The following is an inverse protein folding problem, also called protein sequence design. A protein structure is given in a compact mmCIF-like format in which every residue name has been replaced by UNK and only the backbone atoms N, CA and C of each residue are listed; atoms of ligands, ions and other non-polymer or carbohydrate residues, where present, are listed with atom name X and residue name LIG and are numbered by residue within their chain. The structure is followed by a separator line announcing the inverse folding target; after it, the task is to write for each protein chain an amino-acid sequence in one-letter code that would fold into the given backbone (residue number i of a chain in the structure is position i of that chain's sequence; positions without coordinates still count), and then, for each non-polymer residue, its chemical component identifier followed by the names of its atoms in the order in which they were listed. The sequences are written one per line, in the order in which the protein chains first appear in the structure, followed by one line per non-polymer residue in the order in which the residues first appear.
data_IF_261184618609
#
_entry.id   IF_261184618609
#
_cell.length_a   1.000
_cell.length_b   1.000
_cell.length_c   1.000
_cell.angle_alpha   90.00
_cell.angle_beta   90.00
_cell.angle_gamma   90.00
#
_symmetry.space_group_name_H-M   'P 1'
#
loop_
_entity.id
_entity.type
_entity.pdbx_description
1 polymer ?
#
# COMPACT_ATOMS: atom_id res chain seq x y z
N UNK A 1 -24.97 56.11 18.78
CA UNK A 1 -25.28 55.12 20.40
C UNK A 1 -24.55 53.99 20.04
N UNK A 2 -23.24 54.17 21.29
CA UNK A 2 -22.33 53.46 20.80
C UNK A 2 -22.50 52.32 22.03
N UNK A 3 -22.27 51.11 21.35
CA UNK A 3 -21.41 49.76 22.51
C UNK A 3 -20.12 49.47 22.69
N UNK A 4 -19.37 50.13 23.28
CA UNK A 4 -17.97 49.76 22.96
C UNK A 4 -17.61 47.85 23.78
N UNK A 5 -16.46 47.55 22.73
CA UNK A 5 -15.83 46.12 23.09
C UNK A 5 -15.17 46.08 23.67
N UNK A 6 -14.85 45.10 24.92
CA UNK A 6 -14.14 45.16 25.49
C UNK A 6 -13.62 43.50 26.07
N UNK A 7 -12.53 43.75 25.62
CA UNK A 7 -11.77 41.93 25.80
C UNK A 7 -10.55 42.24 26.87
N UNK A 8 -10.27 41.59 28.05
CA UNK A 8 -9.03 41.89 28.30
C UNK A 8 -7.81 40.60 28.22
N UNK A 9 -6.92 41.18 27.79
CA UNK A 9 -5.66 40.76 27.16
C UNK A 9 -5.05 40.43 28.79
N UNK A 10 -4.75 39.48 29.35
CA UNK A 10 -3.65 38.83 30.08
C UNK A 10 -2.51 38.08 29.46
N UNK A 11 -1.51 39.10 29.51
CA UNK A 11 -0.06 38.64 29.08
C UNK A 11 0.61 38.11 30.86
N UNK A 12 0.93 37.51 31.29
CA UNK A 12 1.84 37.04 31.90
C UNK A 12 3.52 37.05 31.89
N UNK A 13 4.34 37.77 32.45
CA UNK A 13 5.51 37.64 31.65
C UNK A 13 6.03 37.14 33.15
N UNK A 14 6.98 36.00 33.53
CA UNK A 14 7.69 36.07 34.41
C UNK A 14 8.95 35.84 33.86
N UNK A 15 9.67 36.88 34.44
CA UNK A 15 11.34 36.65 34.03
C UNK A 15 12.01 36.01 35.49
N UNK A 16 12.55 34.82 35.32
CA UNK A 16 13.12 34.47 36.39
C UNK A 16 14.91 34.80 36.35
N UNK A 17 15.73 35.57 37.19
CA UNK A 17 16.69 35.61 37.52
C UNK A 17 17.55 34.46 37.64
N UNK A 18 18.83 34.50 37.02
CA UNK A 18 19.24 33.34 37.20
C UNK A 18 20.71 33.85 38.40
N UNK A 19 20.32 32.97 39.77
CA UNK A 19 21.83 33.51 40.37
C UNK A 19 22.81 32.21 40.09
N UNK A 20 24.25 32.60 39.99
CA UNK A 20 25.25 32.28 39.52
C UNK A 20 25.91 31.84 41.12
N UNK A 21 25.92 30.22 41.31
CA UNK A 21 26.19 29.84 42.22
C UNK A 21 27.23 28.36 41.46
N UNK A 22 28.88 29.27 42.06
CA UNK A 22 29.71 28.51 41.74
C UNK A 22 30.09 27.48 42.87
N UNK A 23 29.78 25.67 42.02
CA UNK A 23 29.99 24.42 42.94
C UNK A 23 31.10 24.04 42.55
N UNK A 24 32.24 24.11 43.40
CA UNK A 24 33.13 23.09 43.47
C UNK A 24 32.89 21.67 43.54
N UNK A 25 33.12 20.78 42.26
CA UNK A 25 33.09 19.47 42.64
C UNK A 25 34.06 18.48 43.22
N UNK A 26 34.56 18.34 44.56
CA UNK A 26 35.49 17.36 44.84
C UNK A 26 35.09 15.64 44.19
N UNK A 27 36.49 15.52 43.07
CA UNK A 27 36.22 13.85 42.90
C UNK A 27 36.73 13.27 43.91
N UNK A 28 35.37 12.62 44.53
CA UNK A 28 36.06 11.11 45.25
C UNK A 28 35.27 9.78 44.72
N UNK A 29 36.15 9.22 44.62
CA UNK A 29 35.55 7.81 43.70
C UNK A 29 34.88 6.98 44.89
N UNK A 30 34.01 6.65 44.63
CA UNK A 30 32.95 5.46 45.57
C UNK A 30 32.28 4.71 43.95
N UNK A 31 33.06 3.40 44.06
CA UNK A 31 32.31 2.19 43.12
C UNK A 31 31.00 2.20 43.75
N UNK A 32 29.84 2.75 43.32
CA UNK A 32 28.06 2.02 43.64
C UNK A 32 28.21 1.06 42.84
N UNK A 33 28.38 0.11 43.29
CA UNK A 33 27.70 -1.78 42.47
C UNK A 33 26.32 -0.83 42.16
N UNK A 34 25.76 -0.66 40.48
CA UNK A 34 24.73 -0.67 40.53
C UNK A 34 23.48 -1.85 40.96
N UNK A 35 23.29 -1.47 41.73
CA UNK A 35 21.92 -2.61 42.05
C UNK A 35 20.90 -2.14 41.35
N UNK A 36 20.71 -3.47 40.84
CA UNK A 36 19.50 -3.74 40.08
C UNK A 36 18.44 -2.64 40.42
N UNK A 37 17.25 -2.04 39.60
CA UNK A 37 15.55 -1.28 39.98
C UNK A 37 15.32 -3.11 40.50
N UNK A 38 15.04 -3.33 41.21
CA UNK A 38 13.98 -4.07 41.61
C UNK A 38 12.32 -4.16 41.00
N UNK A 39 12.12 -2.95 40.37
CA UNK A 39 10.97 -2.76 39.61
C UNK A 39 10.56 -3.74 38.17
N UNK A 40 11.56 -4.40 37.75
CA UNK A 40 11.18 -5.81 36.99
C UNK A 40 10.72 -6.85 37.85
N UNK A 41 9.36 -7.23 37.88
CA UNK A 41 9.13 -8.33 38.24
C UNK A 41 10.12 -9.64 36.98
N UNK A 42 10.70 -10.17 37.90
CA UNK A 42 11.30 -11.57 37.24
C UNK A 42 10.93 -12.91 37.08
N UNK A 43 8.90 -12.19 37.08
CA UNK A 43 8.06 -13.48 37.21
C UNK A 43 7.18 -13.37 36.10
N UNK A 44 7.34 -12.44 34.36
CA UNK A 44 6.44 -12.81 33.97
C UNK A 44 6.38 -13.64 32.69
N UNK A 45 8.33 -14.01 32.32
CA UNK A 45 8.30 -15.01 31.69
C UNK A 45 7.67 -16.85 32.10
N UNK A 46 6.99 -16.90 33.68
CA UNK A 46 6.63 -18.33 33.58
C UNK A 46 4.86 -18.22 33.84
N UNK A 47 4.13 -17.32 33.19
CA UNK A 47 3.02 -17.09 33.38
C UNK A 47 2.26 -17.56 31.93
N UNK A 48 2.85 -17.48 30.75
CA UNK A 48 2.35 -17.82 29.52
C UNK A 48 2.43 -19.34 29.67
N UNK A 49 3.52 -20.47 30.64
CA UNK A 49 3.95 -21.59 30.44
C UNK A 49 3.10 -22.47 31.96
N UNK A 50 2.24 -21.25 32.63
CA UNK A 50 1.32 -21.93 33.63
C UNK A 50 -0.36 -22.43 32.89
N UNK A 51 -0.62 -22.04 31.79
CA UNK A 51 -2.07 -22.30 31.44
C UNK A 51 -1.67 -23.24 30.16
N UNK A 52 -1.52 -24.72 30.89
CA UNK A 52 -1.40 -25.73 30.20
C UNK A 52 -2.54 -25.71 29.02
N UNK A 53 -3.55 -25.70 29.48
CA UNK A 53 -4.87 -25.72 28.21
C UNK A 53 -4.88 -25.08 27.22
N UNK A 54 -4.55 -23.54 27.00
CA UNK A 54 -4.09 -22.86 26.31
C UNK A 54 -2.91 -23.20 25.53
N UNK A 55 -1.61 -23.41 26.14
CA UNK A 55 -0.39 -23.89 26.10
C UNK A 55 -0.54 -24.93 24.84
N UNK A 56 -0.92 -25.85 25.13
CA UNK A 56 -1.68 -27.20 24.08
C UNK A 56 -2.15 -27.18 22.84
N UNK A 57 -3.31 -25.84 23.01
CA UNK A 57 -3.93 -25.55 21.61
C UNK A 57 -2.67 -25.27 20.98
N UNK A 58 -1.58 -23.92 21.42
CA UNK A 58 -0.96 -23.24 20.77
C UNK A 58 0.06 -23.99 19.73
N UNK A 59 0.82 -25.14 20.68
CA UNK A 59 1.37 -25.96 20.37
C UNK A 59 1.24 -26.40 19.33
N UNK A 60 -0.42 -27.23 19.10
CA UNK A 60 -0.50 -28.20 18.48
C UNK A 60 -0.82 -27.22 16.87
N UNK A 61 -1.75 -26.13 17.31
CA UNK A 61 -1.62 -25.38 16.02
C UNK A 61 -0.74 -24.88 15.43
N UNK A 62 0.42 -23.77 15.77
CA UNK A 62 1.30 -23.53 15.19
C UNK A 62 2.37 -25.04 15.28
N UNK A 63 2.84 -25.95 15.57
CA UNK A 63 3.79 -27.19 15.72
C UNK A 63 3.03 -28.14 14.72
N UNK A 64 1.49 -28.13 14.67
CA UNK A 64 1.20 -29.59 13.50
C UNK A 64 0.44 -28.92 12.45
N UNK A 65 -0.97 -28.35 12.82
CA UNK A 65 -1.51 -27.96 12.11
C UNK A 65 -1.33 -27.17 11.02
N UNK A 66 -0.79 -25.58 10.82
CA UNK A 66 0.00 -24.99 10.71
C UNK A 66 1.10 -25.32 9.34
N UNK A 67 1.79 -25.93 9.65
CA UNK A 67 2.94 -26.77 9.32
C UNK A 67 2.39 -27.90 8.12
N UNK A 68 1.51 -28.43 8.25
CA UNK A 68 0.57 -29.35 7.92
C UNK A 68 0.09 -29.11 6.72
N UNK A 69 -0.36 -27.79 6.88
CA UNK A 69 -1.07 -26.58 5.87
C UNK A 69 -0.33 -26.03 5.11
N UNK A 70 0.60 -25.82 5.20
CA UNK A 70 1.50 -25.73 4.66
C UNK A 70 2.85 -25.85 3.80
N UNK A 71 2.62 -27.13 3.07
CA UNK A 71 3.98 -28.12 3.06
C UNK A 71 4.88 -26.87 1.67
N UNK A 72 4.30 -26.06 0.86
CA UNK A 72 5.52 -25.29 0.15
C UNK A 72 6.22 -23.97 0.90
N UNK A 73 6.22 -23.40 2.05
CA UNK A 73 6.81 -22.53 2.91
C UNK A 73 7.91 -23.90 3.30
N UNK A 74 9.02 -23.52 2.90
CA UNK A 74 10.58 -24.11 3.51
C UNK A 74 10.28 -23.42 5.56
N UNK A 75 10.75 -24.58 6.16
CA UNK A 75 10.87 -24.45 7.72
C UNK A 75 11.88 -22.99 8.11
N UNK A 76 12.79 -22.63 7.27
CA UNK A 76 13.20 -21.40 7.25
C UNK A 76 12.70 -20.44 7.33
N UNK A 77 11.77 -20.23 6.23
CA UNK A 77 10.91 -18.70 5.95
C UNK A 77 10.13 -19.34 6.73
N UNK A 78 9.24 -20.44 6.92
CA UNK A 78 8.36 -20.14 8.26
C UNK A 78 8.85 -19.76 9.71
N UNK A 79 10.29 -19.69 9.94
CA UNK A 79 10.76 -19.40 11.13
C UNK A 79 11.16 -17.62 11.13
N UNK A 80 11.09 -17.41 9.82
CA UNK A 80 11.31 -16.07 9.84
C UNK A 80 9.70 -15.39 10.00
N UNK A 81 8.91 -15.85 9.12
CA UNK A 81 7.74 -15.19 9.36
C UNK A 81 6.90 -15.04 10.77
N UNK A 82 7.20 -16.31 11.31
CA UNK A 82 7.17 -16.38 13.20
C UNK A 82 7.75 -14.98 13.44
N UNK A 83 9.32 -14.86 13.31
CA UNK A 83 10.20 -13.91 14.18
C UNK A 83 9.37 -12.94 13.63
N UNK A 84 9.10 -12.24 12.40
CA UNK A 84 8.19 -10.83 12.01
C UNK A 84 6.95 -10.51 12.84
N UNK A 85 6.51 -11.69 12.49
CA UNK A 85 4.91 -11.74 13.18
C UNK A 85 4.65 -10.96 14.71
N UNK A 86 6.02 -12.10 15.41
CA UNK A 86 6.23 -11.87 16.99
C UNK A 86 6.65 -10.35 16.98
N UNK A 87 7.69 -9.75 16.17
CA UNK A 87 8.36 -8.33 16.71
C UNK A 87 6.51 -7.67 15.81
N UNK A 88 6.46 -7.54 14.96
CA UNK A 88 5.10 -6.44 14.83
C UNK A 88 3.93 -7.07 16.06
N UNK A 89 3.91 -7.92 16.45
CA UNK A 89 2.42 -8.17 17.52
C UNK A 89 3.34 -7.87 18.71
N UNK A 90 4.66 -7.16 19.23
CA UNK A 90 5.73 -7.32 20.09
C UNK A 90 4.86 -8.24 21.42
N UNK A 91 5.06 -9.60 21.05
CA UNK A 91 4.91 -10.76 21.76
C UNK A 91 6.38 -11.02 22.30
N UNK A 92 7.04 -10.10 23.39
CA UNK A 92 8.60 -11.02 23.65
C UNK A 92 8.88 -11.81 24.60
N UNK A 93 7.53 -12.32 24.73
CA UNK A 93 7.90 -13.74 25.57
C UNK A 93 7.98 -14.81 24.49
N UNK A 94 7.04 -14.70 23.32
CA UNK A 94 6.91 -16.00 22.34
C UNK A 94 8.33 -15.64 21.49
N UNK A 95 8.57 -14.63 21.27
CA UNK A 95 9.51 -14.09 20.36
C UNK A 95 11.13 -14.85 20.97
N UNK A 96 11.35 -14.27 22.42
CA UNK A 96 12.32 -14.85 22.69
C UNK A 96 12.31 -16.32 22.58
N UNK A 97 11.10 -17.18 23.34
CA UNK A 97 11.08 -19.28 22.72
C UNK A 97 11.34 -18.80 21.39
N UNK A 98 10.80 -18.38 20.46
CA UNK A 98 11.27 -18.53 18.73
C UNK A 98 12.57 -18.45 18.38
N UNK A 99 13.11 -17.38 19.22
CA UNK A 99 14.85 -16.74 18.50
C UNK A 99 15.77 -18.15 18.85
N UNK A 100 15.09 -18.41 20.30
CA UNK A 100 15.89 -19.66 20.26
C UNK A 100 15.81 -21.19 19.41
N UNK A 101 14.43 -20.94 18.96
CA UNK A 101 14.15 -22.66 18.52
C UNK A 101 14.42 -22.76 16.91
N UNK A 102 14.38 -20.94 16.80
CA UNK A 102 15.04 -20.73 15.37
C UNK A 102 16.25 -20.95 15.08
N UNK A 103 17.48 -20.14 16.19
CA UNK A 103 18.72 -21.05 16.30
C UNK A 103 18.85 -22.60 15.95
N UNK A 104 18.26 -23.69 16.86
CA UNK A 104 18.03 -24.85 17.55
C UNK A 104 17.67 -25.48 15.88
N UNK A 105 17.08 -24.91 15.13
CA UNK A 105 16.65 -25.23 13.92
C UNK A 105 17.58 -25.02 12.76
N UNK A 106 18.46 -24.16 13.54
CA UNK A 106 19.54 -23.81 12.39
C UNK A 106 19.33 -22.30 11.17
N UNK A 107 18.93 -21.35 11.56
CA UNK A 107 18.72 -20.30 11.19
C UNK A 107 19.92 -19.42 11.98
N UNK A 108 20.75 -18.96 11.34
CA UNK A 108 22.11 -18.13 11.45
C UNK A 108 21.17 -16.65 12.62
N UNK A 109 22.14 -16.22 13.32
CA UNK A 109 21.85 -15.14 14.24
C UNK A 109 21.80 -14.05 13.01
N UNK A 110 22.56 -14.19 12.44
CA UNK A 110 22.27 -12.75 11.26
C UNK A 110 20.78 -12.53 10.29
N UNK A 111 20.14 -13.88 10.07
CA UNK A 111 19.07 -14.06 9.24
C UNK A 111 18.26 -13.60 10.31
N UNK A 112 18.44 -13.94 11.41
CA UNK A 112 17.23 -14.05 12.71
C UNK A 112 17.38 -12.17 12.79
N UNK A 113 18.44 -11.43 13.01
CA UNK A 113 18.28 -10.00 13.02
C UNK A 113 17.94 -9.10 11.71
N UNK A 114 18.22 -9.52 10.55
CA UNK A 114 18.03 -9.09 9.70
C UNK A 114 16.14 -8.97 9.17
N UNK A 115 15.81 -10.28 9.44
CA UNK A 115 14.05 -10.16 9.50
C UNK A 115 13.33 -9.05 10.80
N UNK A 116 14.20 -9.01 11.81
CA UNK A 116 13.75 -8.13 12.68
C UNK A 116 14.01 -6.42 12.05
N UNK A 117 15.20 -6.53 11.72
CA UNK A 117 15.23 -5.50 11.32
C UNK A 117 14.49 -4.89 9.59
N UNK A 118 14.03 -5.63 8.78
CA UNK A 118 12.83 -5.67 8.48
C UNK A 118 11.63 -4.84 9.02
N UNK A 119 11.15 -5.10 9.63
CA UNK A 119 10.06 -4.87 10.68
C UNK A 119 10.10 -3.40 10.54
N UNK A 120 11.81 -2.24 10.69
CA UNK A 120 11.26 -1.16 11.05
C UNK A 120 10.75 -0.20 10.13
N UNK A 121 10.91 -0.62 8.65
CA UNK A 121 10.35 0.25 7.96
C UNK A 121 8.76 0.61 8.27
N UNK A 122 8.42 -0.40 8.24
CA UNK A 122 7.12 -0.98 8.54
C UNK A 122 6.29 -0.69 9.78
N UNK A 123 6.72 -1.16 10.88
CA UNK A 123 5.85 -1.26 12.24
C UNK A 123 6.80 -0.01 13.24
N UNK A 124 7.55 0.73 12.68
CA UNK A 124 8.35 1.74 12.96
C UNK A 124 9.84 0.89 14.10
N UNK A 125 10.65 2.11 14.82
CA UNK A 125 11.76 1.77 15.17
C UNK A 125 11.57 0.84 16.67
N UNK A 126 10.83 1.74 17.49
CA UNK A 126 10.33 0.89 18.66
C UNK A 126 10.12 -0.40 18.99
N UNK A 127 9.29 -0.98 18.38
CA UNK A 127 9.18 -2.77 17.98
C UNK A 127 10.21 -3.13 17.68
N UNK A 128 10.83 -2.95 16.83
CA UNK A 128 12.13 -3.41 16.17
C UNK A 128 13.51 -3.59 16.91
N UNK A 129 13.28 -2.09 17.39
CA UNK A 129 14.60 -2.36 19.14
C UNK A 129 14.48 -2.88 20.25
N UNK A 130 13.23 -3.20 20.66
CA UNK A 130 12.92 -3.94 21.47
C UNK A 130 12.97 -5.38 21.16
N UNK A 131 12.98 -6.07 19.90
CA UNK A 131 12.77 -7.12 19.39
C UNK A 131 14.39 -8.05 19.02
N UNK A 132 15.01 -6.73 18.81
CA UNK A 132 16.83 -6.90 18.46
C UNK A 132 17.16 -7.10 19.89
N UNK A 133 17.22 -6.47 20.93
CA UNK A 133 17.24 -6.54 22.56
C UNK A 133 17.33 -7.98 22.95
N UNK A 134 15.98 -8.06 23.07
CA UNK A 134 15.25 -10.03 22.83
C UNK A 134 16.42 -10.80 22.23
N UNK A 135 16.42 -10.80 21.08
CA UNK A 135 17.34 -11.81 20.10
C UNK A 135 18.71 -11.48 20.54
N UNK A 136 18.99 -10.87 21.13
CA UNK A 136 20.93 -10.33 21.73
C UNK A 136 20.62 -11.32 22.63
N UNK A 137 20.00 -10.64 23.36
CA UNK A 137 19.83 -11.35 24.98
C UNK A 137 19.76 -13.25 24.81
N UNK A 138 18.83 -13.72 23.97
CA UNK A 138 19.05 -15.09 23.41
C UNK A 138 20.09 -15.51 22.99
N UNK A 139 21.20 -15.02 21.93
CA UNK A 139 21.99 -15.18 21.41
C UNK A 139 23.32 -14.94 22.78
N UNK A 140 23.38 -14.42 23.43
CA UNK A 140 24.15 -14.11 24.83
C UNK A 140 24.29 -15.40 25.47
N UNK A 141 22.74 -15.71 25.66
CA UNK A 141 22.31 -17.00 26.75
C UNK A 141 23.17 -18.24 25.80
N UNK A 142 23.34 -18.43 24.85
CA UNK A 142 23.46 -19.29 24.27
C UNK A 142 24.70 -19.43 23.54
N UNK A 143 25.23 -18.33 23.93
CA UNK A 143 27.46 -17.83 23.31
C UNK A 143 27.12 -17.85 21.95
N UNK A 144 26.16 -17.58 21.09
CA UNK A 144 25.99 -16.96 19.74
C UNK A 144 27.23 -16.02 19.08
N UNK A 145 27.86 -15.81 18.41
CA UNK A 145 28.34 -15.00 18.01
C UNK A 145 27.42 -14.11 16.37
N UNK A 146 28.02 -13.08 16.34
CA UNK A 146 27.09 -12.54 15.01
C UNK A 146 27.61 -11.50 14.13
N UNK A 147 27.72 -11.47 12.96
CA UNK A 147 28.25 -10.67 12.08
C UNK A 147 27.76 -9.07 12.01
N UNK A 148 28.46 -8.17 12.51
CA UNK A 148 27.68 -7.26 12.64
C UNK A 148 28.20 -5.71 11.18
N UNK A 149 28.56 -6.62 10.11
CA UNK A 149 29.05 -5.85 8.91
C UNK A 149 28.34 -6.05 7.61
N UNK A 150 26.56 -6.02 8.42
CA UNK A 150 26.04 -6.51 7.00
C UNK A 150 25.59 -5.36 5.92
N UNK A 151 25.81 -4.03 6.52
CA UNK A 151 25.40 -3.10 5.61
C UNK A 151 26.23 -3.01 4.14
N UNK A 152 25.58 -2.67 2.69
CA UNK A 152 26.05 -2.78 1.83
C UNK A 152 25.75 -1.46 1.17
N UNK A 153 25.24 -0.40 1.75
CA UNK A 153 25.25 0.92 1.34
C UNK A 153 25.89 1.84 2.02
N UNK A 154 25.97 3.06 1.26
CA UNK A 154 26.35 4.21 2.77
C UNK A 154 25.44 5.86 2.45
N UNK A 155 25.78 6.69 2.52
CA UNK A 155 24.63 8.00 2.32
C UNK A 155 24.56 8.60 1.32
N UNK A 156 25.73 8.20 0.29
CA UNK A 156 25.71 8.73 -1.24
C UNK A 156 25.34 7.80 -1.99
N UNK A 157 24.99 6.39 -1.86
CA UNK A 157 24.86 5.14 -2.13
C UNK A 157 23.09 4.62 -1.80
N UNK A 158 22.80 5.05 -0.84
CA UNK A 158 21.28 3.83 -0.44
C UNK A 158 20.66 4.27 -1.40
N UNK A 159 20.21 5.54 -2.18
CA UNK A 159 19.04 6.38 -3.09
C UNK A 159 18.99 5.61 -4.07
N UNK A 160 19.83 5.44 -4.74
CA UNK A 160 20.31 4.68 -6.53
C UNK A 160 19.78 2.98 -6.08
N UNK A 161 20.84 2.10 -4.73
CA UNK A 161 20.51 1.14 -4.88
C UNK A 161 19.09 0.78 -4.13
N UNK A 162 18.68 1.35 -3.48
CA UNK A 162 17.48 1.42 -3.06
C UNK A 162 16.19 1.45 -3.85
N UNK A 163 16.53 2.24 -4.70
CA UNK A 163 15.54 2.78 -6.01
C UNK A 163 15.52 1.53 -7.08
N UNK A 164 16.83 1.11 -7.63
CA UNK A 164 16.80 -0.12 -7.89
C UNK A 164 16.22 -1.49 -7.49
N UNK A 165 16.04 -2.07 -6.31
CA UNK A 165 15.36 -2.98 -5.37
C UNK A 165 14.04 -2.58 -5.70
N UNK A 166 13.51 -1.54 -5.26
CA UNK A 166 11.97 -1.14 -6.03
C UNK A 166 11.96 -1.58 -7.31
N UNK A 167 12.55 -1.01 -8.14
CA UNK A 167 12.55 -1.03 -9.40
C UNK A 167 12.39 -2.98 -10.13
N UNK A 168 13.32 -3.67 -9.37
CA UNK A 168 13.25 -5.56 -9.41
C UNK A 168 11.92 -5.94 -8.53
N UNK A 169 11.52 -5.01 -7.91
CA UNK A 169 9.93 -5.53 -7.13
C UNK A 169 8.62 -5.13 -7.99
N UNK A 170 8.48 -3.98 -8.21
CA UNK A 170 7.73 -3.27 -8.72
C UNK A 170 7.76 -2.59 -9.70
N UNK A 171 8.37 -1.55 -10.36
CA UNK A 171 8.71 -1.56 -11.69
C UNK A 171 9.83 -0.67 -11.85
N UNK A 172 10.43 -0.38 -13.28
CA UNK A 172 11.84 -0.09 -13.01
C UNK A 172 11.25 1.75 -13.09
N UNK A 173 10.28 1.68 -13.17
CA UNK A 173 10.41 3.62 -13.08
C UNK A 173 10.71 4.38 -11.61
N UNK A 174 10.97 2.96 -10.75
CA UNK A 174 11.42 3.83 -9.58
C UNK A 174 13.08 4.28 -9.37
N UNK A 175 13.97 3.14 -10.14
CA UNK A 175 15.40 2.80 -10.88
C UNK A 175 15.60 4.27 -11.54
N UNK A 176 14.78 4.55 -12.31
CA UNK A 176 14.85 6.28 -13.22
C UNK A 176 14.74 6.94 -12.43
N UNK A 177 13.83 7.58 -12.06
CA UNK A 177 13.24 8.32 -11.22
C UNK A 177 14.17 9.37 -10.26
N UNK A 178 15.07 7.78 -9.50
CA UNK A 178 15.99 8.51 -8.30
C UNK A 178 17.42 8.65 -8.90
N UNK A 179 17.70 8.79 -10.18
CA UNK A 179 18.85 9.43 -11.26
C UNK A 179 18.92 10.56 -10.95
N UNK A 180 17.10 11.33 -11.30
CA UNK A 180 16.77 12.48 -11.38
C UNK A 180 17.59 13.45 -9.71
N UNK A 181 18.14 12.71 -8.68
CA UNK A 181 18.46 12.92 -7.05
C UNK A 181 17.45 13.32 -6.18
N UNK A 182 17.84 13.78 -5.34
CA UNK A 182 17.02 13.71 -4.25
C UNK A 182 16.16 15.18 -4.28
N UNK A 183 16.54 16.07 -4.96
CA UNK A 183 16.02 17.43 -4.74
C UNK A 183 15.06 17.56 -6.39
N UNK A 184 14.88 16.36 -7.09
CA UNK A 184 13.94 16.16 -7.95
C UNK A 184 12.44 15.08 -7.63
N UNK A 185 13.08 14.69 -5.89
CA UNK A 185 11.41 13.73 -5.99
C UNK A 185 11.01 14.44 -4.27
N UNK A 186 9.63 13.72 -4.12
CA UNK A 186 8.65 14.36 -3.32
C UNK A 186 9.84 13.67 -1.91
N UNK A 187 9.40 14.24 -0.55
CA UNK A 187 10.20 13.50 0.05
C UNK A 187 9.68 12.11 0.97
N UNK A 188 8.87 11.96 0.73
CA UNK A 188 8.28 10.18 1.36
C UNK A 188 8.90 9.74 0.33
N UNK A 189 8.89 9.52 -1.20
CA UNK A 189 9.75 8.84 -2.23
C UNK A 189 10.75 8.94 -2.17
N UNK A 190 11.08 10.27 -1.98
CA UNK A 190 12.72 10.07 -1.34
C UNK A 190 13.08 9.34 -0.28
N UNK A 191 12.07 8.86 0.93
CA UNK A 191 12.90 8.22 2.12
C UNK A 191 12.47 6.85 1.66
N UNK A 192 11.24 5.88 1.04
CA UNK A 192 11.09 4.76 0.61
C UNK A 192 12.29 4.37 -0.42
N UNK A 193 12.80 5.15 -1.20
CA UNK A 193 14.03 5.04 -1.93
C UNK A 193 14.78 4.25 -1.29
N UNK A 194 15.23 5.88 -0.49
CA UNK A 194 16.76 6.03 0.30
C UNK A 194 16.60 4.98 1.40
N UNK A 195 15.70 4.93 2.46
CA UNK A 195 15.54 4.54 4.02
C UNK A 195 15.03 2.99 3.71
N UNK A 196 13.54 3.01 3.17
CA UNK A 196 13.10 1.68 3.47
C UNK A 196 13.88 0.94 2.29
N UNK A 197 14.03 0.93 1.39
CA UNK A 197 14.87 -0.14 0.15
C UNK A 197 16.24 -0.12 0.67
N UNK A 198 16.79 1.16 0.37
CA UNK A 198 18.33 1.58 0.13
C UNK A 198 18.85 0.93 1.51
N UNK A 199 18.41 1.26 3.05
CA UNK A 199 18.99 1.05 4.12
C UNK A 199 18.76 -0.72 4.72
N UNK A 200 17.08 -1.10 4.37
CA UNK A 200 16.99 -2.44 4.92
C UNK A 200 17.27 -3.38 3.75
N UNK A 201 16.42 -3.03 2.17
CA UNK A 201 16.59 -4.19 1.68
C UNK A 201 17.74 -4.70 0.84
N UNK A 202 19.30 -3.59 0.80
CA UNK A 202 20.01 -4.23 0.11
C UNK A 202 21.30 -5.09 1.21
N UNK A 203 20.64 -5.34 2.29
CA UNK A 203 21.87 -5.76 3.49
C UNK A 203 21.85 -7.02 3.02
N UNK A 204 23.11 -7.18 3.72
CA UNK A 204 23.64 -9.04 3.56
C UNK A 204 22.42 -9.66 4.71
N UNK A 205 22.84 -11.18 4.59
CA UNK A 205 22.16 -11.61 5.66
C UNK A 205 20.84 -12.84 5.35
N UNK A 206 20.02 -11.87 4.34
CA UNK A 206 18.77 -11.90 3.25
C UNK A 206 18.66 -11.30 1.99
N UNK A 207 18.07 -12.24 0.88
CA UNK A 207 18.17 -12.03 0.02
C UNK A 207 16.49 -10.99 -0.50
N UNK A 208 16.58 -10.53 -1.72
CA UNK A 208 15.84 -9.80 -2.04
C UNK A 208 14.35 -10.12 -2.23
N UNK A 209 14.15 -11.69 -2.12
CA UNK A 209 12.86 -12.34 -2.06
C UNK A 209 12.65 -12.57 -1.10
N UNK A 210 12.95 -12.86 -0.17
CA UNK A 210 12.97 -13.17 1.18
C UNK A 210 12.58 -11.95 1.86
N UNK A 211 13.27 -10.68 1.85
CA UNK A 211 12.89 -9.62 2.48
C UNK A 211 11.45 -9.12 1.45
N UNK A 212 11.66 -9.46 0.55
CA UNK A 212 9.52 -9.08 0.24
C UNK A 212 8.61 -10.00 0.87
N UNK A 213 8.93 -11.29 1.24
CA UNK A 213 7.80 -12.30 1.55
C UNK A 213 7.57 -11.69 3.01
N UNK A 214 8.88 -10.94 3.79
CA UNK A 214 9.15 -11.03 5.12
C UNK A 214 8.31 -9.57 5.39
N UNK A 215 8.21 -8.44 4.23
CA UNK A 215 6.95 -7.83 4.22
C UNK A 215 6.09 -8.01 3.77
N UNK A 216 5.70 -8.56 3.08
CA UNK A 216 4.51 -9.71 2.93
C UNK A 216 3.37 -10.08 4.72
N UNK A 217 4.12 -10.72 5.00
CA UNK A 217 3.85 -11.28 6.43
C UNK A 217 3.67 -10.16 7.44
N UNK A 218 4.85 -8.98 7.43
CA UNK A 218 4.78 -7.87 8.22
C UNK A 218 3.31 -6.87 7.95
N UNK A 219 3.03 -6.62 6.99
CA UNK A 219 2.01 -6.19 6.53
C UNK A 219 0.45 -6.92 6.68
N UNK A 220 0.41 -8.17 6.64
CA UNK A 220 -0.52 -8.77 6.90
C UNK A 220 -0.76 -9.03 8.26
N UNK A 221 0.09 -8.95 9.24
CA UNK A 221 0.48 -8.81 10.74
C UNK A 221 -0.20 -7.29 10.88
N UNK A 222 0.10 -6.06 10.56
CA UNK A 222 -0.82 -4.46 10.61
C UNK A 222 -1.58 -4.36 9.80
N UNK A 223 -2.28 -5.41 8.74
CA UNK A 223 -3.33 -5.58 8.41
C UNK A 223 -3.71 -4.05 7.77
N UNK A 224 -2.99 -3.59 7.05
CA UNK A 224 -2.35 -2.21 6.21
C UNK A 224 -2.95 -2.71 4.21
N UNK A 225 -4.21 -2.89 3.85
CA UNK A 225 -4.80 -3.32 2.65
C UNK A 225 -4.08 -2.92 1.59
N UNK A 226 -3.61 -1.64 1.44
CA UNK A 226 -3.14 -0.95 -0.01
C UNK A 226 -2.13 -1.43 -0.06
N UNK A 227 -1.17 -1.18 0.99
CA UNK A 227 0.40 -1.97 0.98
C UNK A 227 0.49 -3.05 0.93
N UNK A 228 -0.11 -4.19 1.33
CA UNK A 228 -0.48 -5.39 1.32
C UNK A 228 -0.81 -5.75 0.36
N UNK A 229 -1.65 -5.43 -0.64
CA UNK A 229 -1.87 -5.55 -1.86
C UNK A 229 -0.95 -5.62 -2.97
N UNK A 230 -0.18 -4.90 -2.95
CA UNK A 230 1.10 -4.18 -3.64
C UNK A 230 2.15 -4.76 -3.13
N UNK A 231 2.28 -5.77 -2.11
CA UNK A 231 3.62 -6.82 -1.47
C UNK A 231 2.65 -7.75 -1.86
N UNK A 232 1.89 -8.17 -2.02
CA UNK A 232 1.17 -9.49 -2.71
C UNK A 232 1.85 -9.69 -4.30
N UNK A 233 1.39 -8.39 -4.41
CA UNK A 233 1.71 -8.49 -6.13
C UNK A 233 2.98 -8.75 -6.75
N UNK A 234 4.23 -7.82 -5.94
CA UNK A 234 5.48 -8.39 -6.10
C UNK A 234 6.03 -9.86 -6.06
N UNK A 235 5.00 -10.34 -4.73
CA UNK A 235 5.33 -11.90 -4.21
C UNK A 235 4.71 -12.81 -5.57
N UNK A 236 3.82 -12.57 -5.99
CA UNK A 236 2.82 -13.58 -6.88
C UNK A 236 4.33 -13.25 -8.36
N UNK A 237 5.45 -12.47 -8.41
CA UNK A 237 5.84 -12.22 -9.64
C UNK A 237 6.93 -13.68 -9.82
N UNK A 238 7.17 -13.80 -8.50
CA UNK A 238 8.38 -14.77 -7.68
C UNK A 238 7.82 -16.14 -7.41
N UNK A 239 6.96 -16.16 -6.87
CA UNK A 239 6.47 -16.69 -6.55
C UNK A 239 4.50 -17.57 -6.81
N UNK A 240 4.10 -18.64 -6.62
CA UNK A 240 2.90 -19.32 -7.02
C UNK A 240 1.88 -19.00 -6.09
N UNK A 241 0.81 -18.73 -6.97
CA UNK A 241 -1.04 -17.92 -5.92
C UNK A 241 -0.83 -18.73 -4.37
N UNK A 242 -0.86 -20.15 -4.74
CA UNK A 242 -0.65 -21.41 -3.89
C UNK A 242 0.48 -21.33 -2.11
N UNK A 243 1.71 -20.69 -2.80
CA UNK A 243 2.72 -20.41 -1.97
C UNK A 243 2.46 -19.19 -0.96
N UNK A 244 1.92 -17.61 -1.69
CA UNK A 244 1.76 -17.00 -1.01
C UNK A 244 0.68 -17.17 -0.04
N UNK A 245 -0.49 -17.82 -0.46
CA UNK A 245 -1.39 -18.88 0.40
C UNK A 245 -0.99 -19.01 1.76
N UNK A 246 -0.14 -19.90 1.51
CA UNK A 246 0.56 -20.88 2.44
C UNK A 246 1.72 -19.87 3.59
N UNK A 247 2.31 -18.79 2.63
CA UNK A 247 2.57 -18.13 3.45
C UNK A 247 1.90 -16.99 4.31
N UNK A 248 0.63 -17.05 3.94
CA UNK A 248 -0.28 -15.93 4.80
C UNK A 248 -0.97 -16.88 6.21
N UNK A 249 -0.91 -17.98 5.91
CA UNK A 249 -1.54 -19.01 6.99
C UNK A 249 -0.35 -19.19 7.69
N UNK A 250 0.36 -19.19 7.53
CA UNK A 250 1.58 -18.95 8.64
C UNK A 250 1.76 -17.96 9.69
N UNK A 251 1.39 -16.42 9.06
CA UNK A 251 0.66 -15.20 9.73
C UNK A 251 -0.66 -15.51 11.04
N UNK A 252 -1.49 -16.65 10.46
CA UNK A 252 -2.62 -16.95 11.17
C UNK A 252 -2.63 -17.05 12.63
N UNK A 253 -1.66 -17.27 13.20
CA UNK A 253 -1.49 -17.70 14.62
C UNK A 253 -1.03 -16.77 15.27
N UNK A 254 -0.41 -15.16 14.87
CA UNK A 254 0.02 -14.33 15.40
C UNK A 254 -1.14 -12.80 15.67
N UNK A 255 -1.41 -13.26 14.16
CA UNK A 255 -2.68 -11.98 13.53
C UNK A 255 -3.83 -12.42 13.77
N UNK A 256 -4.80 -13.55 13.67
CA UNK A 256 -5.88 -13.83 14.13
C UNK A 256 -6.60 -14.19 12.81
N UNK A 257 -7.62 -14.89 12.22
CA UNK A 257 -8.32 -15.05 11.64
C UNK A 257 -8.82 -13.78 10.70
N UNK A 258 -9.59 -12.64 11.41
CA UNK A 258 -9.66 -11.32 10.37
C UNK A 258 -8.85 -10.72 9.65
N UNK A 259 -7.28 -10.80 10.21
CA UNK A 259 -6.48 -10.24 9.40
C UNK A 259 -6.04 -11.45 8.00
N UNK A 260 -5.68 -11.58 8.61
CA UNK A 260 -5.59 -13.46 7.05
C UNK A 260 -6.82 -13.62 6.40
N UNK A 261 -8.03 -13.41 6.77
CA UNK A 261 -9.12 -13.71 6.20
C UNK A 261 -9.32 -12.31 4.88
N UNK A 262 -8.42 -11.19 5.31
CA UNK A 262 -8.27 -9.70 4.56
C UNK A 262 -7.14 -10.03 3.45
N UNK A 263 -5.84 -10.91 4.18
CA UNK A 263 -5.26 -10.88 3.51
C UNK A 263 -5.30 -12.26 2.19
N UNK A 264 -5.67 -12.70 2.16
CA UNK A 264 -6.55 -14.28 1.68
C UNK A 264 -7.73 -13.75 0.31
N UNK A 265 -8.59 -12.37 0.23
CA UNK A 265 -9.30 -12.04 -0.59
C UNK A 265 -8.46 -10.71 -1.19
N UNK A 266 -7.12 -10.59 -0.69
CA UNK A 266 -6.41 -9.44 -1.24
C UNK A 266 -5.66 -10.44 -2.43
N UNK A 267 -5.17 -11.42 -1.69
CA UNK A 267 -4.29 -12.71 -2.55
C UNK A 267 -5.23 -12.93 -3.98
N UNK A 268 -6.50 -13.14 -3.87
CA UNK A 268 -7.40 -13.09 -4.77
C UNK A 268 -7.58 -12.47 -5.67
N UNK A 269 -7.67 -10.95 -5.08
CA UNK A 269 -7.96 -9.70 -6.05
C UNK A 269 -6.70 -9.71 -6.89
N UNK A 270 -5.43 -9.70 -6.40
CA UNK A 270 -4.62 -9.54 -7.02
C UNK A 270 -3.36 -10.30 -8.14
N UNK A 271 -4.14 -11.62 -7.66
CA UNK A 271 -3.80 -13.02 -8.57
C UNK A 271 -4.93 -12.94 -9.77
N UNK A 272 -5.75 -12.89 -9.70
CA UNK A 272 -6.95 -11.97 -10.77
C UNK A 272 -6.47 -10.95 -11.86
N UNK A 273 -6.04 -10.14 -11.12
CA UNK A 273 -5.18 -9.18 -11.80
C UNK A 273 -3.86 -9.46 -12.58
N UNK A 274 -2.62 -10.44 -11.76
CA UNK A 274 -2.24 -11.03 -12.20
C UNK A 274 -1.94 -12.01 -13.69
N UNK A 275 -3.07 -12.68 -13.43
CA UNK A 275 -3.92 -13.48 -14.47
C UNK A 275 -4.42 -12.90 -15.77
N UNK A 276 -4.98 -11.42 -15.81
CA UNK A 276 -5.34 -11.05 -16.47
C UNK A 276 -4.27 -10.12 -17.20
N UNK A 277 -3.52 -9.28 -16.91
CA UNK A 277 -1.78 -9.16 -16.99
C UNK A 277 -1.17 -10.31 -17.78
N UNK A 278 -1.21 -11.47 -17.09
CA UNK A 278 -0.18 -12.23 -18.03
C UNK A 278 -0.98 -12.51 -19.38
N UNK A 279 -2.30 -12.80 -19.32
CA UNK A 279 -3.27 -13.38 -20.57
C UNK A 279 -3.05 -12.33 -21.45
N UNK A 280 -2.82 -10.63 -21.20
CA UNK A 280 -2.55 -9.45 -22.00
C UNK A 280 -1.29 -9.82 -22.65
N UNK A 281 -0.05 -10.28 -21.33
CA UNK A 281 1.38 -10.53 -22.27
C UNK A 281 1.47 -11.52 -23.14
N UNK A 282 1.20 -13.09 -22.59
CA UNK A 282 0.78 -13.65 -23.59
C UNK A 282 0.16 -13.42 -25.24
N UNK A 283 -0.61 -12.39 -24.94
CA UNK A 283 -1.23 -12.21 -26.56
C UNK A 283 -0.17 -11.31 -27.49
N UNK A 284 1.19 -10.93 -26.39
CA UNK A 284 1.99 -10.05 -27.28
C UNK A 284 2.03 -8.85 -27.81
N UNK A 285 2.80 -8.10 -28.09
CA UNK A 285 2.60 -6.66 -28.78
C UNK A 285 1.82 -7.51 -29.90
N UNK A 286 0.75 -7.40 -30.02
CA UNK A 286 -0.29 -7.54 -31.11
C UNK A 286 0.14 -7.10 -32.38
N UNK A 287 1.06 -7.70 -33.15
CA UNK A 287 1.56 -7.59 -34.43
C UNK A 287 0.00 -7.83 -35.23
N UNK A 288 -0.71 -6.74 -35.56
CA UNK A 288 -1.79 -6.31 -36.64
C UNK A 288 -2.53 -7.95 -36.90
N UNK A 289 -3.56 -8.50 -36.42
CA UNK A 289 -4.58 -9.08 -37.13
C UNK A 289 -5.73 -9.34 -36.08
N UNK A 290 -6.76 -9.08 -36.38
CA UNK A 290 -8.14 -8.89 -35.59
C UNK A 290 -8.52 -8.20 -34.33
N UNK A 291 -8.86 -6.80 -34.49
CA UNK A 291 -9.16 -6.44 -33.37
C UNK A 291 -10.76 -6.87 -33.23
N UNK A 292 -10.44 -7.79 -32.26
CA UNK A 292 -11.65 -8.23 -31.75
C UNK A 292 -12.51 -7.13 -30.59
N UNK A 293 -13.20 -6.48 -31.05
CA UNK A 293 -14.22 -5.58 -30.22
C UNK A 293 -14.54 -6.11 -29.57
N UNK A 294 -14.64 -5.52 -28.34
CA UNK A 294 -15.51 -5.86 -27.55
C UNK A 294 -17.02 -6.57 -27.79
N UNK A 295 -17.44 -7.49 -27.24
CA UNK A 295 -18.73 -7.81 -27.57
C UNK A 295 -19.68 -7.54 -26.11
N UNK A 296 -21.12 -6.78 -27.30
CA UNK A 296 -21.86 -6.09 -26.17
C UNK A 296 -22.09 -7.42 -25.20
N UNK A 297 -22.11 -8.46 -24.74
CA UNK A 297 -22.77 -9.50 -24.42
C UNK A 297 -21.83 -9.61 -23.11
N UNK A 298 -20.52 -9.34 -23.55
CA UNK A 298 -18.85 -9.31 -22.18
C UNK A 298 -19.37 -8.18 -21.39
N UNK A 299 -20.06 -6.82 -22.24
CA UNK A 299 -19.67 -5.34 -21.56
C UNK A 299 -21.00 -5.58 -20.64
N UNK A 300 -22.37 -6.37 -20.99
CA UNK A 300 -23.28 -5.91 -20.17
C UNK A 300 -23.40 -7.21 -18.98
N UNK A 301 -22.63 -7.69 -18.98
CA UNK A 301 -22.02 -8.68 -17.85
C UNK A 301 -21.46 -7.58 -17.14
N UNK A 302 -20.83 -6.88 -17.24
CA UNK A 302 -20.08 -5.91 -15.93
C UNK A 302 -20.63 -4.83 -15.69
N UNK A 303 -21.47 -4.48 -16.37
CA UNK A 303 -22.35 -3.14 -16.54
C UNK A 303 -23.57 -3.29 -15.81
N UNK A 304 -23.03 -3.25 -14.22
CA UNK A 304 -24.08 -3.17 -13.45
C UNK A 304 -25.17 -2.45 -12.96
N UNK A 305 -25.26 -1.86 -13.42
CA UNK A 305 -26.28 -0.05 -13.55
C UNK A 305 -27.09 -0.42 -15.53
N UNK A 306 -26.66 -1.32 -16.28
CA UNK A 306 -27.25 -1.28 -17.35
C UNK A 306 -26.80 -0.06 -18.15
N UNK A 307 -27.12 -0.80 -19.76
CA UNK A 307 -26.83 0.17 -20.71
C UNK A 307 -27.48 1.73 -20.81
N UNK A 308 -28.71 1.62 -20.49
CA UNK A 308 -29.76 2.63 -20.66
C UNK A 308 -30.43 2.47 -21.79
N UNK A 309 -31.26 3.76 -21.77
CA UNK A 309 -31.87 4.16 -22.85
C UNK A 309 -30.60 4.87 -23.98
N UNK A 310 -31.28 4.95 -25.60
CA UNK A 310 -30.63 5.77 -26.70
C UNK A 310 -30.23 7.63 -26.19
N UNK A 311 -29.39 8.13 -25.59
CA UNK A 311 -28.64 9.71 -25.67
C UNK A 311 -29.57 10.54 -26.21
N UNK A 312 -30.75 10.70 -26.70
CA UNK A 312 -31.09 11.01 -27.82
C UNK A 312 -30.99 12.73 -27.31
N UNK A 313 -31.48 13.35 -25.91
CA UNK A 313 -30.85 14.25 -25.62
C UNK A 313 -29.62 15.16 -26.07
N UNK A 314 -28.84 15.08 -25.61
CA UNK A 314 -27.39 15.18 -26.14
C UNK A 314 -27.34 14.39 -27.24
N UNK A 315 -27.38 13.95 -28.00
CA UNK A 315 -26.64 13.13 -28.92
C UNK A 315 -26.00 14.40 -30.36
N UNK A 316 -26.27 15.16 -30.29
CA UNK A 316 -25.57 16.13 -30.91
C UNK A 316 -24.01 16.57 -30.30
N UNK A 317 -24.04 16.41 -29.28
CA UNK A 317 -22.33 16.51 -28.28
C UNK A 317 -21.43 15.34 -28.65
N UNK A 318 -21.74 14.06 -29.21
CA UNK A 318 -21.24 12.77 -29.36
C UNK A 318 -20.62 12.78 -30.56
N UNK A 319 -19.44 12.57 -30.68
CA UNK A 319 -19.33 11.14 -31.84
C UNK A 319 -19.90 9.58 -31.90
N UNK A 320 -20.59 8.85 -32.26
CA UNK A 320 -21.11 7.73 -32.26
C UNK A 320 -22.37 7.78 -31.44
N UNK A 321 -22.81 6.23 -30.89
CA UNK A 321 -24.11 6.29 -30.08
C UNK A 321 -23.26 6.34 -28.83
N UNK A 322 -24.13 6.63 -27.29
CA UNK A 322 -24.51 6.50 -26.35
C UNK A 322 -25.52 6.54 -25.97
N UNK A 323 -25.53 5.97 -24.63
CA UNK A 323 -27.11 5.45 -23.79
C UNK A 323 -26.80 6.66 -22.17
N UNK A 324 -28.04 6.20 -21.76
CA UNK A 324 -27.95 6.81 -20.50
C UNK A 324 -29.08 6.38 -19.82
N UNK A 325 -28.87 5.93 -18.46
CA UNK A 325 -29.30 5.40 -17.24
C UNK A 325 -29.57 6.62 -16.13
N UNK A 326 -30.55 7.22 -16.03
CA UNK A 326 -30.63 8.14 -14.50
C UNK A 326 -30.57 7.40 -13.65
N UNK A 327 -29.95 7.58 -12.56
CA UNK A 327 -29.64 6.57 -11.12
C UNK A 327 -30.16 7.56 -9.64
N UNK A 328 -30.28 8.82 -10.23
CA UNK A 328 -30.89 10.02 -9.29
C UNK A 328 -31.23 10.88 -10.07
N UNK A 329 -32.21 11.10 -9.22
CA UNK A 329 -32.99 12.85 -9.55
C UNK A 329 -32.74 13.88 -8.98
N UNK A 330 -32.98 15.20 -9.74
CA UNK A 330 -32.71 16.30 -8.73
C UNK A 330 -33.53 16.11 -7.42
N UNK A 331 -35.11 15.69 -7.70
CA UNK A 331 -35.70 15.70 -6.21
C UNK A 331 -35.19 14.58 -5.54
N UNK A 332 -34.03 13.79 -5.54
CA UNK A 332 -33.04 13.20 -4.36
C UNK A 332 -31.48 13.96 -4.09
N UNK A 333 -31.99 15.41 -4.46
CA UNK A 333 -30.82 15.93 -4.15
C UNK A 333 -29.53 16.17 -4.93
N UNK A 334 -29.39 15.33 -5.67
CA UNK A 334 -28.17 15.45 -6.81
C UNK A 334 -28.62 14.41 -8.10
N UNK A 335 -28.22 15.09 -9.36
CA UNK A 335 -28.45 14.18 -10.42
C UNK A 335 -27.40 13.48 -10.83
N UNK A 336 -27.15 11.98 -10.53
CA UNK A 336 -26.38 10.94 -11.12
C UNK A 336 -27.13 10.07 -12.07
N UNK A 337 -26.22 10.13 -13.45
CA UNK A 337 -26.32 9.00 -14.48
C UNK A 337 -25.67 7.91 -14.81
N UNK A 338 -25.37 7.11 -15.04
CA UNK A 338 -24.97 6.00 -15.98
C UNK A 338 -24.30 6.47 -17.52
N UNK A 339 -23.89 6.97 -17.47
CA UNK A 339 -23.45 7.30 -19.32
C UNK A 339 -22.88 5.84 -20.07
N UNK A 340 -23.06 5.21 -21.11
CA UNK A 340 -22.45 4.37 -21.92
C UNK A 340 -22.15 4.59 -23.22
N UNK A 341 -21.02 4.39 -23.62
CA UNK A 341 -20.47 4.77 -25.14
C UNK A 341 -20.60 3.25 -26.34
N UNK A 342 -20.50 3.40 -27.10
CA UNK A 342 -20.08 2.66 -27.60
C UNK A 342 -19.08 2.18 -28.15
N UNK A 343 -17.67 1.20 -28.32
CA UNK A 343 -16.84 1.29 -29.07
C UNK A 343 -16.15 2.53 -30.14
N UNK A 344 -15.61 3.42 -29.90
CA UNK A 344 -15.26 4.37 -30.65
C UNK A 344 -16.16 5.91 -30.61
N UNK A 345 -17.03 5.30 -30.06
CA UNK A 345 -17.65 7.02 -29.20
C UNK A 345 -16.76 7.98 -28.29
N UNK A 346 -17.08 9.29 -28.72
CA UNK A 346 -16.97 9.77 -27.78
C UNK A 346 -17.49 11.42 -27.54
N UNK A 347 -17.54 12.06 -25.96
CA UNK A 347 -18.45 13.68 -26.44
C UNK A 347 -17.59 14.37 -26.70
N UNK A 348 -18.08 15.53 -26.64
CA UNK A 348 -17.57 16.78 -27.35
C UNK A 348 -16.93 17.07 -26.24
N UNK A 349 -16.07 18.23 -26.71
CA UNK A 349 -15.12 19.10 -25.13
C UNK A 349 -15.99 20.27 -24.93
N UNK A 350 -15.49 20.02 -23.50
CA UNK A 350 -16.83 20.80 -22.60
C UNK A 350 -16.30 21.23 -21.59
N UNK A 351 -17.37 22.23 -20.88
CA UNK A 351 -16.90 22.20 -19.24
C UNK A 351 -17.94 23.23 -18.66
N UNK A 352 -18.14 22.47 -17.08
CA UNK A 352 -18.72 22.38 -16.06
C UNK A 352 -18.27 23.77 -15.22
N UNK A 353 -19.01 24.74 -15.95
CA UNK A 353 -18.86 25.98 -14.92
C UNK A 353 -19.43 26.36 -13.70
N UNK A 354 -18.14 26.63 -12.88
CA UNK A 354 -18.98 27.64 -11.32
C UNK A 354 -18.05 28.82 -10.82
N UNK A 355 -18.95 28.77 -10.00
CA UNK A 355 -18.29 30.65 -9.28
C UNK A 355 -17.37 29.87 -7.97
N UNK A 356 -17.63 28.84 -7.29
CA UNK A 356 -17.39 27.95 -6.54
C UNK A 356 -17.91 26.74 -6.01
N UNK A 357 -17.04 25.74 -6.00
CA UNK A 357 -16.77 24.56 -6.54
C UNK A 357 -17.39 23.87 -7.47
N UNK A 358 -18.22 22.53 -7.34
CA UNK A 358 -18.52 22.33 -8.57
C UNK A 358 -17.55 21.60 -9.75
N UNK A 359 -17.69 21.53 -11.05
CA UNK A 359 -17.11 20.48 -11.56
C UNK A 359 -17.30 18.86 -12.17
N UNK A 360 -17.25 17.97 -12.23
CA UNK A 360 -17.85 16.81 -12.81
C UNK A 360 -17.06 15.51 -12.35
N UNK A 361 -17.87 14.85 -11.80
CA UNK A 361 -17.03 13.42 -11.10
C UNK A 361 -17.62 12.20 -12.40
N UNK A 362 -16.43 11.97 -12.65
CA UNK A 362 -16.87 10.16 -13.06
C UNK A 362 -16.17 9.11 -12.32
N UNK A 363 -17.29 7.96 -12.31
CA UNK A 363 -16.71 6.69 -11.80
C UNK A 363 -17.06 5.60 -12.84
N UNK A 364 -15.85 4.67 -13.05
CA UNK A 364 -16.00 3.91 -13.93
C UNK A 364 -16.62 2.82 -13.63
N UNK A 365 -17.52 2.25 -14.50
CA UNK A 365 -18.78 1.29 -13.83
C UNK A 365 -18.04 -0.46 -15.10
N UNK A 366 -18.10 0.09 -16.10
CA UNK A 366 -17.30 -1.04 -17.29
C UNK A 366 -17.11 -0.95 -18.50
N UNK A 367 -15.97 -1.35 -18.83
CA UNK A 367 -15.72 -1.56 -20.58
C UNK A 367 -14.46 -0.26 -19.86
N UNK A 368 -13.47 -0.08 -21.18
CA UNK A 368 -12.32 1.05 -21.11
C UNK A 368 -12.54 1.83 -21.77
N UNK A 369 -12.24 3.18 -21.29
CA UNK A 369 -12.31 4.39 -21.72
C UNK A 369 -10.95 5.24 -21.90
N UNK A 370 -11.19 6.41 -22.41
CA UNK A 370 -10.27 7.95 -22.12
C UNK A 370 -11.08 9.04 -21.51
N UNK A 371 -10.06 9.83 -20.55
CA UNK A 371 -10.71 11.31 -20.95
C UNK A 371 -9.49 11.84 -20.43
N UNK A 372 -9.60 13.50 -21.05
CA UNK A 372 -8.27 14.37 -21.69
C UNK A 372 -8.89 15.54 -20.83
N UNK A 373 -7.78 16.01 -20.23
CA UNK A 373 -8.07 17.73 -20.00
C UNK A 373 -6.82 18.56 -21.07
N UNK A 374 -7.65 19.42 -21.56
CA UNK A 374 -7.09 20.63 -22.22
C UNK A 374 -5.79 20.54 -22.38
N UNK A 375 -4.75 20.57 -23.22
CA UNK A 375 -3.45 20.50 -23.28
C UNK A 375 -2.62 19.30 -22.31
N UNK A 376 -3.15 18.28 -21.81
CA UNK A 376 -2.51 16.96 -21.35
C UNK A 376 -2.91 16.31 -22.11
N UNK A 377 -2.16 14.99 -21.96
CA UNK A 377 -2.16 14.09 -22.29
C UNK A 377 -3.36 13.15 -22.19
N UNK A 378 -3.83 12.26 -22.83
CA UNK A 378 -5.40 11.29 -22.46
C UNK A 378 -5.18 10.20 -21.41
N UNK A 379 -5.73 10.30 -20.44
CA UNK A 379 -5.70 9.62 -19.41
C UNK A 379 -6.39 8.21 -19.79
N UNK A 380 -6.06 6.99 -19.80
CA UNK A 380 -7.25 5.44 -19.79
C UNK A 380 -7.55 5.21 -18.66
N UNK A 381 -8.53 4.88 -18.94
CA UNK A 381 -10.12 5.00 -17.66
C UNK A 381 -10.47 3.24 -17.55
N UNK A 382 -10.77 2.74 -16.60
CA UNK A 382 -10.86 1.31 -16.56
C UNK A 382 -11.92 0.83 -15.26
N UNK A 383 -12.52 0.27 -15.51
CA UNK A 383 -13.37 0.07 -14.33
C UNK A 383 -13.62 -0.09 -12.80
N UNK A 384 -13.77 0.89 -12.01
CA UNK A 384 -13.19 1.28 -10.29
C UNK A 384 -12.32 2.85 -10.27
N UNK A 385 -11.77 3.15 -11.57
CA UNK A 385 -11.46 4.40 -11.46
C UNK A 385 -12.12 4.99 -11.26
N UNK A 386 -12.26 6.45 -10.62
CA UNK A 386 -12.93 7.43 -10.36
C UNK A 386 -11.69 8.78 -10.49
N UNK A 387 -12.43 9.98 -11.41
CA UNK A 387 -12.24 11.40 -12.02
C UNK A 387 -13.05 12.39 -11.25
N UNK A 388 -11.99 13.10 -10.37
CA UNK A 388 -12.84 14.00 -10.13
C UNK A 388 -11.74 15.76 -11.45
N UNK A 389 -13.04 16.00 -11.74
CA UNK A 389 -12.49 17.48 -12.80
C UNK A 389 -13.20 18.62 -12.20
N UNK A 390 -12.18 19.25 -12.01
CA UNK A 390 -12.23 20.82 -11.72
C UNK A 390 -13.43 21.27 -12.35
N UNK A 391 -14.24 22.24 -11.72
CA UNK A 391 -14.83 23.37 -12.32
C UNK A 391 -14.06 24.13 -12.98
N UNK A 392 -14.69 25.03 -14.39
CA UNK A 392 -13.76 25.65 -15.42
C UNK A 392 -12.57 25.28 -16.05
N UNK A 393 -12.48 23.58 -16.05
CA UNK A 393 -11.30 23.26 -16.95
C UNK A 393 -12.16 22.33 -18.39
N UNK A 394 -12.24 22.87 -19.24
CA UNK A 394 -12.11 21.70 -20.76
C UNK A 394 -11.73 20.85 -20.87
N UNK A 395 -12.16 19.68 -20.87
CA UNK A 395 -12.21 18.35 -20.80
C UNK A 395 -13.20 17.75 -22.10
N UNK A 396 -12.89 16.37 -22.06
CA UNK A 396 -13.53 15.30 -22.64
C UNK A 396 -13.68 14.12 -22.33
N UNK A 397 -14.42 12.72 -22.59
CA UNK A 397 -14.68 11.73 -22.19
C UNK A 397 -14.91 10.52 -23.08
N UNK A 398 -14.96 9.03 -23.55
CA UNK A 398 -15.49 8.32 -23.74
C UNK A 398 -14.67 7.20 -24.38
N UNK A 399 -15.41 6.25 -25.01
CA UNK A 399 -15.14 4.64 -25.27
C UNK A 399 -13.69 4.78 -25.92
N UNK A 400 -12.79 3.81 -25.60
CA UNK A 400 -11.65 2.99 -26.21
C UNK A 400 -12.54 2.55 -27.88
N UNK A 401 -11.35 2.48 -28.73
CA UNK A 401 -11.91 1.69 -30.19
C UNK A 401 -12.24 1.25 -30.04
N UNK A 402 -12.06 0.01 -29.57
CA UNK A 402 -12.43 -1.48 -29.21
C UNK A 402 -12.78 -1.82 -28.09
N UNK A 403 -13.77 -1.01 -27.09
CA UNK A 403 -14.23 -1.45 -25.89
C UNK A 403 -15.23 -0.51 -26.11
N UNK A 404 -16.55 -1.24 -25.18
CA UNK A 404 -17.34 -0.69 -25.07
C UNK A 404 -17.54 0.79 -24.20
N UNK A 405 -17.49 1.75 -23.10
CA UNK A 405 -17.36 2.15 -21.61
C UNK A 405 -18.34 2.70 -21.01
N UNK A 406 -18.68 2.58 -20.22
CA UNK A 406 -19.71 3.13 -19.11
C UNK A 406 -19.29 3.59 -18.00
N UNK A 407 -19.84 4.73 -17.24
CA UNK A 407 -19.57 5.39 -15.75
C UNK A 407 -20.66 5.56 -15.45
N UNK A 408 -20.43 6.13 -14.21
CA UNK A 408 -21.43 7.24 -13.45
C UNK A 408 -20.72 8.77 -13.56
N UNK A 409 -22.10 9.49 -14.04
CA UNK A 409 -21.30 10.81 -13.82
C UNK A 409 -22.11 11.90 -13.13
N UNK A 410 -21.97 12.89 -12.78
CA UNK A 410 -22.35 13.48 -11.97
C UNK A 410 -21.76 14.75 -11.59
N UNK A 411 -22.66 15.77 -11.73
CA UNK A 411 -21.53 17.64 -11.35
C UNK A 411 -21.58 17.37 -9.64
N UNK A 412 -20.33 17.58 -9.02
CA UNK A 412 -19.98 18.10 -7.64
C UNK A 412 -20.81 19.31 -7.59
N UNK A 413 -21.24 19.53 -6.18
CA UNK A 413 -21.90 21.06 -5.65
C UNK A 413 -20.87 22.13 -5.93
N UNK A 414 -22.10 22.74 -6.32
CA UNK A 414 -21.38 24.36 -6.40
C UNK A 414 -22.35 25.58 -6.57
N UNK A 415 -22.16 26.79 -6.54
CA UNK A 415 -22.71 27.99 -6.89
C UNK A 415 -22.59 28.22 -8.30
N UNK A 416 -23.31 29.04 -9.15
CA UNK A 416 -23.49 29.66 -10.03
C UNK A 416 -23.19 28.40 -11.36
N UNK A 417 -23.66 27.04 -11.28
CA UNK A 417 -23.06 25.90 -11.75
C UNK A 417 -24.08 26.34 -13.38
N UNK A 418 -23.55 26.32 -15.05
CA UNK A 418 -23.55 25.87 -15.67
C UNK A 418 -22.59 24.96 -16.96
N UNK A 419 -23.28 24.28 -17.84
CA UNK A 419 -22.80 23.70 -19.11
C UNK A 419 -22.41 24.32 -20.12
N UNK A 420 -21.23 23.96 -20.89
CA UNK A 420 -20.69 24.50 -22.00
C UNK A 420 -20.72 23.58 -23.22
N UNK A 421 -20.93 23.33 -23.94
CA UNK A 421 -20.69 22.32 -25.08
C UNK A 421 -19.48 23.13 -26.36
N UNK A 422 -18.22 22.47 -26.56
CA UNK A 422 -17.64 23.06 -27.24
C UNK A 422 -17.56 22.34 -29.09
N UNK A 423 -16.39 22.60 -29.32
CA UNK A 423 -16.06 21.32 -31.10
C UNK A 423 -15.71 19.95 -30.47
N UNK A 424 -16.27 19.74 -31.32
CA UNK A 424 -16.19 17.61 -31.56
C UNK A 424 -14.61 17.73 -31.27
N UNK A 425 -14.40 16.66 -30.66
CA UNK A 425 -12.76 15.58 -30.50
C UNK A 425 -12.72 15.23 -31.75
N UNK A 426 -11.35 16.19 -32.02
CA UNK A 426 -11.14 15.52 -34.10
C UNK A 426 -10.99 13.84 -34.32
N UNK A 427 -11.41 13.25 -35.21
CA UNK A 427 -10.63 11.86 -35.64
C UNK A 427 -9.24 11.45 -35.62
N UNK A 428 -8.47 13.00 -36.18
CA UNK A 428 -6.98 12.69 -35.42
C UNK A 428 -6.80 12.54 -34.51
N UNK A 429 -7.28 13.61 -33.47
CA UNK A 429 -6.80 13.81 -31.72
C UNK A 429 -7.13 12.50 -31.59
N UNK A 430 -8.06 11.97 -31.40
CA UNK A 430 -8.68 10.65 -30.92
C UNK A 430 -7.66 9.09 -31.40
N UNK A 431 -7.27 9.10 -32.80
CA UNK A 431 -6.70 7.95 -33.62
C UNK A 431 -5.92 8.11 -32.68
N UNK A 432 -4.95 8.90 -32.28
CA UNK A 432 -3.35 9.07 -31.93
C UNK A 432 -3.59 8.25 -30.61
N UNK A 433 -4.65 7.71 -29.85
CA UNK A 433 -5.15 6.91 -28.77
C UNK A 433 -5.03 5.40 -28.90
#
# INVERSE_FOLDING_TARGET
MDVEDNTPNHFFNHKATMNKGTFIMSILGIGAALTGCDCCPQGETKALSQDKELRAVMDNFIGSEVPEATPLVEKREAGLIRIVSLTVQQSNALLQEEVATALAKGLSPEEILEAIYQCAPYSGFPRAVDAVEIARSVFKAKNVKVDEARATVNAETRLQAGADAQGTLFTPAYAEAAKAGKQNMPTIQYFLSSNCFGDYYTRKGLDLNTRELLTMAILVNLGTEPQLKAHISANLRIRTAEYVEQAIYNCLPYCGYPRTLNALRLLKEAAAEAGASALRQAQGPETTKDNKIMDQATFDKQNVFGKGDPNVNYAKYFIGNSYLKQITSAEDGFRMSNVTFEPGTRNNWHIHHAKKGGGQVLIVTAGNGWYQLEGKPAVSLNPGDAVVIPANVKHWHGAKKDSWFSHIAFEAPGEGMSNEWLEPVSDEEYNKL
#
